data_IF_599567146324
#
_entry.id   IF_599567146324
#
_cell.length_a   1.000
_cell.length_b   1.000
_cell.length_c   1.000
_cell.angle_alpha   90.00
_cell.angle_beta   90.00
_cell.angle_gamma   90.00
#
_symmetry.space_group_name_H-M   'P 1'
#
loop_
_entity.id
_entity.type
_entity.pdbx_description
1 polymer ?
#
# COMPACT_ATOMS: atom_id res chain seq x y z
N UNK A 1 -12.93 9.49 15.58
CA UNK A 1 -12.38 10.07 14.60
C UNK A 1 -12.11 11.28 15.28
N UNK A 2 -11.44 12.46 14.61
CA UNK A 2 -10.81 13.92 15.15
C UNK A 2 -11.25 14.61 14.14
N UNK A 3 -12.50 14.10 12.79
CA UNK A 3 -13.21 15.44 12.44
C UNK A 3 -13.08 14.48 11.00
N UNK A 4 -14.07 15.13 10.03
CA UNK A 4 -14.11 14.89 8.64
C UNK A 4 -12.71 15.08 7.50
N UNK A 5 -11.90 14.53 7.05
CA UNK A 5 -10.71 14.52 6.86
C UNK A 5 -9.85 14.97 7.57
N UNK A 6 -9.91 15.01 8.47
CA UNK A 6 -8.72 15.25 9.43
C UNK A 6 -7.82 13.98 9.76
N UNK A 7 -6.97 13.82 9.17
CA UNK A 7 -5.58 13.31 8.52
C UNK A 7 -3.95 13.48 9.37
N UNK A 8 -2.97 12.85 10.00
CA UNK A 8 -2.14 12.84 10.38
C UNK A 8 -1.26 14.02 9.36
N UNK A 9 -1.18 13.93 8.51
CA UNK A 9 -0.74 14.79 7.71
C UNK A 9 -1.09 15.99 7.81
N UNK A 10 -2.33 16.37 7.88
CA UNK A 10 -3.49 17.61 8.16
C UNK A 10 -3.22 18.27 9.88
N UNK A 11 -3.94 17.48 10.36
CA UNK A 11 -3.84 17.88 12.09
C UNK A 11 -2.50 17.47 12.66
N UNK A 12 -1.30 16.71 12.44
CA UNK A 12 -0.38 16.65 13.23
C UNK A 12 0.88 17.32 13.02
N UNK A 13 1.24 16.73 11.73
CA UNK A 13 2.15 17.11 11.04
C UNK A 13 2.73 18.96 11.13
N UNK A 14 1.57 20.04 11.07
CA UNK A 14 2.38 21.39 10.87
C UNK A 14 2.82 21.30 12.58
N UNK A 15 2.03 20.76 13.36
CA UNK A 15 2.66 21.16 14.57
C UNK A 15 4.13 20.29 15.13
N UNK A 16 4.64 19.30 14.55
CA UNK A 16 5.65 18.35 14.88
C UNK A 16 6.71 19.48 13.73
N UNK A 17 6.22 19.95 12.21
CA UNK A 17 6.74 20.70 11.80
C UNK A 17 7.37 22.09 12.75
N UNK A 18 6.81 22.83 13.20
CA UNK A 18 6.67 24.11 13.93
C UNK A 18 7.80 24.25 15.40
N UNK A 19 7.63 22.69 16.19
CA UNK A 19 8.37 21.85 16.96
C UNK A 19 9.90 21.63 16.68
N UNK A 20 10.15 20.90 15.25
CA UNK A 20 11.02 20.61 14.73
C UNK A 20 12.14 21.73 14.60
N UNK A 21 11.52 22.45 13.77
CA UNK A 21 12.34 23.62 13.13
C UNK A 21 12.74 24.61 14.33
N UNK A 22 12.26 24.98 15.52
CA UNK A 22 12.76 25.69 16.39
C UNK A 22 13.87 24.60 17.35
N UNK A 23 13.29 23.13 17.17
CA UNK A 23 14.05 22.41 17.81
C UNK A 23 15.69 22.55 16.98
N UNK A 24 15.87 22.43 15.85
CA UNK A 24 16.86 22.84 14.53
C UNK A 24 17.17 23.80 15.02
N UNK A 25 17.06 25.16 14.95
CA UNK A 25 17.40 26.25 15.52
C UNK A 25 18.30 26.14 16.47
N UNK A 26 18.69 25.45 17.70
CA UNK A 26 19.34 25.14 18.59
C UNK A 26 20.20 24.96 18.43
N UNK A 27 20.31 24.08 17.14
CA UNK A 27 21.50 22.99 16.69
C UNK A 27 22.80 23.57 16.24
N UNK A 28 23.90 23.38 16.58
CA UNK A 28 24.90 23.71 15.80
C UNK A 28 25.17 23.10 14.04
N UNK A 29 25.78 23.78 13.39
CA UNK A 29 25.67 23.33 11.86
C UNK A 29 26.08 21.87 11.99
N UNK A 30 27.39 21.40 12.92
CA UNK A 30 27.99 20.49 12.83
C UNK A 30 26.70 19.05 13.31
N UNK A 31 26.05 19.51 14.39
CA UNK A 31 25.10 18.52 14.61
C UNK A 31 24.05 18.61 13.09
N UNK A 32 23.56 19.68 13.53
CA UNK A 32 22.57 18.89 11.96
C UNK A 32 23.35 19.23 10.76
N UNK A 33 23.89 19.05 10.46
CA UNK A 33 24.59 18.24 8.70
C UNK A 33 25.13 16.33 9.43
N UNK A 34 24.49 16.44 10.84
CA UNK A 34 24.73 14.56 11.02
C UNK A 34 24.20 13.76 10.16
N UNK A 35 25.06 12.90 9.21
CA UNK A 35 24.38 12.10 8.51
C UNK A 35 24.11 10.69 9.30
N UNK A 36 22.99 10.10 8.87
CA UNK A 36 23.06 9.02 9.48
C UNK A 36 23.51 7.68 8.85
N UNK A 37 24.70 6.80 9.63
CA UNK A 37 25.06 5.97 9.87
C UNK A 37 24.65 4.84 9.11
N UNK A 38 25.52 3.96 8.01
CA UNK A 38 24.29 2.95 7.99
C UNK A 38 24.75 1.69 8.86
N UNK A 39 23.36 1.37 9.48
CA UNK A 39 23.42 0.30 10.57
C UNK A 39 24.77 -1.14 9.73
N UNK A 40 25.17 -1.73 10.48
CA UNK A 40 26.00 -3.39 10.39
C UNK A 40 24.14 -4.33 9.48
N UNK A 41 24.88 -4.73 8.73
CA UNK A 41 23.72 -5.63 7.92
C UNK A 41 22.66 -5.09 6.83
N UNK A 42 22.60 -4.22 6.73
CA UNK A 42 22.06 -3.15 5.44
C UNK A 42 22.95 -2.84 4.78
N UNK A 43 22.46 -3.31 3.07
CA UNK A 43 23.05 -2.99 2.04
C UNK A 43 22.06 -2.35 0.87
N UNK A 44 22.79 -1.35 0.13
CA UNK A 44 22.13 -1.02 -1.07
C UNK A 44 22.25 -1.38 -2.37
N UNK A 45 20.93 -1.51 -2.99
CA UNK A 45 20.82 -2.20 -3.70
C UNK A 45 20.30 -1.62 -5.28
N UNK A 46 20.74 -1.25 -5.98
CA UNK A 46 20.33 -0.24 -7.41
C UNK A 46 18.77 -1.17 -7.93
N UNK A 47 17.48 -0.60 -7.46
CA UNK A 47 16.56 -1.16 -8.34
C UNK A 47 15.80 -0.25 -8.82
N UNK A 48 14.96 -1.28 -10.28
CA UNK A 48 13.97 -0.18 -10.72
C UNK A 48 12.64 0.40 -9.93
N UNK A 49 12.56 1.48 -9.70
CA UNK A 49 11.17 1.79 -9.00
C UNK A 49 9.84 1.76 -9.11
N UNK A 50 9.72 1.12 -10.62
CA UNK A 50 8.68 0.68 -10.51
C UNK A 50 8.32 -0.79 -10.68
N UNK A 51 9.24 -1.77 -10.79
CA UNK A 51 9.02 -3.20 -10.85
C UNK A 51 9.19 -3.92 -9.21
N UNK A 52 10.37 -3.29 -8.82
CA UNK A 52 11.15 -3.10 -7.19
C UNK A 52 12.22 -4.42 -7.52
N UNK A 53 12.54 -4.59 -8.83
CA UNK A 53 13.72 -5.87 -9.36
C UNK A 53 14.76 -4.80 -9.17
N UNK A 54 15.55 -5.61 -9.67
CA UNK A 54 17.49 -5.18 -9.37
C UNK A 54 17.25 -4.47 -10.70
N UNK A 55 17.71 -3.17 -10.92
CA UNK A 55 18.12 -2.27 -11.99
C UNK A 55 18.72 -2.55 -13.01
N UNK A 56 19.61 -3.80 -13.12
CA UNK A 56 21.09 -4.09 -13.98
C UNK A 56 20.88 -5.86 -14.15
N UNK A 57 20.95 -6.29 -15.54
CA UNK A 57 20.83 -5.14 -16.63
C UNK A 57 19.48 -4.41 -17.05
N UNK A 58 18.93 -3.27 -17.49
CA UNK A 58 18.35 -2.23 -17.44
C UNK A 58 16.68 -3.35 -18.04
N UNK A 59 16.15 -3.20 -17.78
CA UNK A 59 14.60 -3.38 -18.85
C UNK A 59 14.31 -2.48 -19.39
N UNK A 60 13.48 -2.65 -20.45
CA UNK A 60 12.78 -1.80 -21.61
C UNK A 60 11.94 -0.89 -21.30
N UNK A 61 11.41 -0.99 -20.15
CA UNK A 61 10.41 -0.38 -19.47
C UNK A 61 10.83 0.48 -18.12
N UNK A 62 12.40 0.03 -17.55
CA UNK A 62 12.97 0.87 -16.78
C UNK A 62 13.06 2.52 -16.91
N UNK A 63 11.98 3.01 -16.26
CA UNK A 63 12.25 5.01 -16.20
C UNK A 63 13.05 5.10 -15.17
N UNK A 64 13.26 4.90 -14.31
CA UNK A 64 13.87 5.48 -12.44
C UNK A 64 14.41 4.44 -12.05
N UNK A 65 15.47 4.61 -11.98
CA UNK A 65 16.70 3.54 -10.87
C UNK A 65 16.62 4.15 -9.12
N UNK A 66 16.33 3.59 -8.20
CA UNK A 66 16.17 3.95 -6.84
C UNK A 66 17.29 3.19 -6.41
N UNK A 67 17.99 3.89 -5.28
CA UNK A 67 18.95 3.20 -4.16
C UNK A 67 17.94 2.90 -3.25
N UNK A 68 17.65 1.38 -2.84
CA UNK A 68 17.07 1.22 -1.69
C UNK A 68 18.01 -0.10 -0.94
N UNK A 69 17.30 0.14 0.64
CA UNK A 69 18.40 -0.21 1.79
C UNK A 69 17.28 -1.93 1.96
N UNK A 70 18.46 -2.82 1.73
CA UNK A 70 17.93 -4.39 2.36
C UNK A 70 18.57 -5.00 3.60
N UNK A 71 17.96 -5.72 4.34
CA UNK A 71 19.16 -6.55 5.21
C UNK A 71 19.63 -7.32 4.01
N UNK A 72 20.75 -7.75 4.37
CA UNK A 72 22.24 -8.53 3.91
C UNK A 72 21.36 -9.79 3.40
N UNK A 73 21.57 -10.21 2.21
CA UNK A 73 20.91 -11.64 1.23
C UNK A 73 19.32 -11.52 1.40
N UNK A 74 18.87 -10.24 1.65
CA UNK A 74 17.39 -9.84 1.31
C UNK A 74 16.97 -9.06 0.04
N UNK A 75 18.81 -8.40 -0.44
CA UNK A 75 18.05 -7.36 -1.42
C UNK A 75 17.67 -8.45 -3.27
N UNK A 76 17.25 -8.55 -4.09
CA UNK A 76 17.08 -8.83 -5.73
C UNK A 76 18.03 -8.90 -5.84
N UNK A 77 18.57 -10.16 -6.26
CA UNK A 77 19.54 -11.06 -6.91
C UNK A 77 19.27 -11.29 -8.17
N UNK A 78 17.53 -11.14 -8.89
CA UNK A 78 17.53 -11.48 -10.13
C UNK A 78 17.74 -9.86 -11.28
N UNK A 79 17.71 -10.32 -12.18
CA UNK A 79 17.50 -9.11 -12.88
C UNK A 79 15.81 -8.94 -13.44
N UNK A 80 15.39 -7.58 -13.78
CA UNK A 80 14.09 -7.36 -13.81
C UNK A 80 13.73 -8.25 -14.94
N UNK A 81 12.00 -9.21 -14.86
CA UNK A 81 11.19 -9.64 -15.62
C UNK A 81 11.15 -9.30 -16.98
N UNK A 82 11.20 -8.89 -18.07
CA UNK A 82 10.43 -7.87 -19.04
C UNK A 82 9.36 -8.66 -19.07
N UNK A 83 8.72 -10.02 -19.11
CA UNK A 83 7.84 -10.00 -19.37
C UNK A 83 6.48 -10.16 -18.15
N UNK A 84 7.27 -9.42 -17.19
CA UNK A 84 6.11 -9.67 -15.82
C UNK A 84 5.44 -8.23 -16.10
N UNK A 85 6.22 -7.08 -16.47
CA UNK A 85 5.80 -6.09 -16.58
C UNK A 85 4.44 -5.83 -17.37
N UNK A 86 3.88 -6.18 -18.57
CA UNK A 86 2.59 -6.02 -19.10
C UNK A 86 1.84 -7.01 -18.23
N UNK A 87 2.55 -8.06 -16.99
CA UNK A 87 1.51 -8.70 -16.17
C UNK A 87 1.24 -7.97 -14.64
N UNK A 88 1.77 -7.41 -14.28
CA UNK A 88 1.83 -5.93 -13.29
C UNK A 88 0.55 -5.31 -13.73
N UNK A 89 0.23 -4.68 -14.76
CA UNK A 89 -0.83 -3.58 -15.35
C UNK A 89 -1.79 -4.50 -15.45
N UNK A 90 -1.95 -5.62 -15.50
CA UNK A 90 -3.40 -6.45 -15.53
C UNK A 90 -4.65 -5.96 -14.49
N UNK A 91 -5.66 -6.41 -14.21
CA UNK A 91 -7.00 -6.23 -13.37
C UNK A 91 -6.31 -7.36 -12.60
N UNK A 92 -6.17 -7.20 -11.08
CA UNK A 92 -6.21 -8.01 -10.12
C UNK A 92 -6.12 -10.12 -10.14
N UNK A 93 -7.65 -10.22 -10.56
CA UNK A 93 -7.89 -11.40 -10.77
C UNK A 93 -7.23 -12.15 -12.00
N UNK A 94 -6.76 -11.52 -12.96
CA UNK A 94 -5.70 -12.25 -14.08
C UNK A 94 -4.50 -12.18 -13.59
N UNK A 95 -3.62 -11.45 -12.60
CA UNK A 95 -2.27 -11.62 -12.58
C UNK A 95 -2.07 -13.14 -11.06
N UNK A 96 -3.58 -13.16 -10.47
CA UNK A 96 -3.26 -14.46 -9.97
C UNK A 96 -3.05 -15.49 -10.30
N UNK A 97 -3.43 -15.82 -11.46
CA UNK A 97 -2.85 -17.60 -12.75
C UNK A 97 -1.14 -17.12 -12.23
N UNK A 98 -1.17 -16.13 -12.65
CA UNK A 98 0.87 -16.07 -12.85
C UNK A 98 1.60 -15.56 -11.60
N UNK A 99 1.12 -15.47 -10.64
CA UNK A 99 1.48 -14.99 -9.26
C UNK A 99 1.91 -16.05 -8.43
N UNK A 100 3.36 -15.95 -7.88
CA UNK A 100 3.99 -17.04 -7.22
C UNK A 100 3.88 -16.96 -5.70
N UNK A 101 3.36 -17.20 -5.10
CA UNK A 101 3.24 -16.77 -3.78
C UNK A 101 4.83 -16.62 -3.17
N UNK A 102 5.26 -15.53 -2.35
CA UNK A 102 6.52 -16.12 -1.29
C UNK A 102 6.44 -16.30 -0.17
N UNK A 103 7.00 -17.09 0.20
CA UNK A 103 7.26 -18.05 1.53
C UNK A 103 6.76 -16.74 3.17
N UNK A 104 5.73 -17.28 3.30
CA UNK A 104 5.01 -16.66 4.43
C UNK A 104 4.18 -15.08 3.74
N UNK A 105 4.09 -15.11 2.66
CA UNK A 105 3.06 -14.08 2.36
C UNK A 105 1.79 -14.49 2.38
N UNK A 106 0.90 -13.64 3.43
CA UNK A 106 -0.75 -14.06 3.52
C UNK A 106 -1.59 -13.72 2.52
N UNK A 107 -1.68 -14.99 1.61
CA UNK A 107 -2.61 -14.80 0.40
C UNK A 107 -3.81 -14.41 0.39
N UNK A 108 -4.56 -13.66 -0.23
CA UNK A 108 -6.32 -13.31 0.23
C UNK A 108 -6.61 -14.33 0.40
N UNK A 109 -7.21 -14.60 1.70
CA UNK A 109 -8.80 -15.54 1.31
C UNK A 109 -9.35 -15.62 1.28
N UNK A 110 -10.65 -16.21 0.46
CA UNK A 110 -12.00 -15.97 -0.27
C UNK A 110 -12.82 -14.64 0.64
N UNK A 111 -12.59 -14.85 1.99
CA UNK A 111 -13.34 -13.90 2.85
C UNK A 111 -12.60 -12.37 2.37
N UNK A 112 -11.34 -12.11 2.18
CA UNK A 112 -10.34 -11.09 2.35
C UNK A 112 -11.01 -10.52 0.67
N UNK A 113 -10.60 -11.60 -0.34
CA UNK A 113 -11.50 -10.77 -1.74
C UNK A 113 -12.84 -10.48 -1.85
N UNK A 114 -13.83 -11.15 -1.04
CA UNK A 114 -15.19 -10.55 -0.90
C UNK A 114 -15.18 -9.25 -0.27
N UNK A 115 -14.42 -9.19 0.97
CA UNK A 115 -14.71 -7.75 1.26
C UNK A 115 -14.06 -6.49 0.12
N UNK A 116 -12.78 -6.91 -0.57
CA UNK A 116 -11.95 -6.07 -1.91
C UNK A 116 -13.01 -6.25 -2.60
N UNK A 117 -13.85 -6.93 -3.29
CA UNK A 117 -14.98 -6.54 -4.20
C UNK A 117 -16.43 -5.74 -3.62
N UNK A 118 -16.40 -6.10 -1.99
CA UNK A 118 -17.78 -5.12 -1.70
C UNK A 118 -17.49 -3.57 -1.42
N UNK A 119 -16.24 -3.56 -1.44
CA UNK A 119 -15.53 -2.08 -1.70
C UNK A 119 -15.37 -1.36 -3.42
N UNK A 120 -15.07 -2.29 -4.39
CA UNK A 120 -15.62 -1.47 -5.47
C UNK A 120 -17.07 -1.44 -5.88
N UNK A 121 -17.96 -2.28 -5.23
CA UNK A 121 -19.23 -1.48 -5.55
C UNK A 121 -19.55 -0.13 -5.71
N UNK A 122 -20.08 0.96 -6.31
CA UNK A 122 -20.17 1.62 -6.62
C UNK A 122 -21.48 2.22 -5.64
N UNK A 123 -20.83 3.58 -4.40
CA UNK A 123 -21.74 3.55 -3.67
C UNK A 123 -22.93 4.15 -3.81
N UNK A 124 -24.17 3.76 -3.83
CA UNK A 124 -25.25 3.81 -3.95
C UNK A 124 -25.40 5.38 -4.01
N UNK A 125 -26.39 5.99 -4.75
CA UNK A 125 -27.15 6.72 -4.81
C UNK A 125 -28.34 6.96 -3.64
N UNK A 126 -28.50 8.26 -3.12
CA UNK A 126 -29.12 8.10 -1.96
C UNK A 126 -30.91 7.91 -2.07
N UNK A 127 -31.48 7.66 -3.46
CA UNK A 127 -32.13 6.39 -3.91
C UNK A 127 -32.51 4.97 -4.06
N UNK A 128 -30.97 4.97 -4.42
CA UNK A 128 -30.94 3.31 -4.29
C UNK A 128 -30.77 2.66 -3.07
N UNK A 129 -30.14 3.63 -2.20
CA UNK A 129 -29.74 3.52 -0.47
C UNK A 129 -30.85 3.47 0.51
N UNK A 130 -31.97 3.71 -0.08
CA UNK A 130 -33.19 4.36 0.58
C UNK A 130 -34.33 3.20 0.17
N UNK A 131 -34.28 2.62 -1.38
CA UNK A 131 -34.60 1.30 -2.16
C UNK A 131 -33.77 -0.15 -0.97
N UNK A 132 -32.82 0.15 -0.74
CA UNK A 132 -31.44 -1.49 -0.44
C UNK A 132 -32.08 -1.52 1.13
N UNK A 133 -32.60 0.01 2.03
CA UNK A 133 -32.92 -0.40 3.60
C UNK A 133 -34.22 -0.54 3.70
N UNK A 134 -35.18 -0.42 2.82
CA UNK A 134 -36.66 -0.84 2.77
C UNK A 134 -36.87 -2.38 2.45
N UNK A 135 -36.00 -2.70 1.45
CA UNK A 135 -36.00 -4.33 1.30
C UNK A 135 -35.07 -4.92 2.53
N UNK A 136 -34.05 -4.50 2.96
CA UNK A 136 -33.43 -5.17 4.14
C UNK A 136 -34.49 -5.44 5.53
N UNK A 137 -35.26 -4.41 5.83
CA UNK A 137 -36.21 -4.32 6.56
C UNK A 137 -37.47 -4.93 6.14
N UNK A 138 -37.90 -4.97 4.94
CA UNK A 138 -38.70 -6.35 4.68
C UNK A 138 -38.57 -7.72 4.72
N UNK A 139 -36.88 -8.13 4.72
CA UNK A 139 -36.71 -9.29 4.85
C UNK A 139 -36.43 -9.53 6.31
N UNK A 140 -35.76 -8.82 6.77
CA UNK A 140 -35.39 -9.03 8.38
C UNK A 140 -37.03 -9.57 9.34
N UNK A 141 -38.46 -8.51 8.90
CA UNK A 141 -39.52 -8.99 8.90
C UNK A 141 -40.08 -10.06 8.71
N UNK A 142 -39.69 -10.54 7.54
CA UNK A 142 -40.23 -12.21 7.25
C UNK A 142 -39.29 -13.34 7.62
N UNK A 143 -38.32 -12.90 8.56
CA UNK A 143 -37.48 -14.08 9.24
C UNK A 143 -37.87 -13.91 10.60
N UNK A 144 -37.96 -12.77 10.95
CA UNK A 144 -38.81 -13.22 12.67
C UNK A 144 -40.22 -13.74 12.31
N UNK A 145 -40.96 -13.58 11.37
CA UNK A 145 -42.05 -13.96 11.08
C UNK A 145 -41.95 -15.72 10.78
N UNK A 146 -41.12 -16.16 10.23
CA UNK A 146 -40.86 -17.54 9.95
C UNK A 146 -40.09 -18.72 11.03
N UNK A 147 -39.80 -17.80 11.78
CA UNK A 147 -39.15 -18.85 13.32
C UNK A 147 -40.01 -19.12 14.33
N UNK A 148 -41.35 -19.77 13.62
CA UNK A 148 -42.61 -20.69 14.47
C UNK A 148 -42.63 -22.00 14.11
#
# INVERSE_FOLDING_TARGET
>A
SIGKKMTGARAAQPIWNEFMKGYLDTLDEATRAEDFSVPAGVVFTPVDAYTGERAVPPCSQQTSVVLEAFLDGTEPTEPCHEQEIPLRELPWPFQLTFYEPKPGEPMPDSMSVAVADERLKPTPTPEEAAAIAAEEAAKAAEEAAGTR
#
